data_IF_120791693560
#
_entry.id   IF_120791693560
#
_cell.length_a   1.000
_cell.length_b   1.000
_cell.length_c   1.000
_cell.angle_alpha   90.00
_cell.angle_beta   90.00
_cell.angle_gamma   90.00
#
_symmetry.space_group_name_H-M   'P 1'
#
loop_
_entity.id
_entity.type
_entity.pdbx_description
1 polymer ?
#
# COMPACT_ATOMS: atom_id res chain seq x y z
N UNK A 1 -10.37 -70.41 -63.79
CA UNK A 1 -9.37 -71.26 -62.21
C UNK A 1 -8.30 -70.30 -62.51
N UNK A 2 -7.96 -69.98 -60.95
CA UNK A 2 -6.76 -69.93 -60.57
C UNK A 2 -5.98 -68.73 -60.87
N UNK A 3 -5.23 -68.19 -60.34
CA UNK A 3 -4.72 -67.90 -58.54
C UNK A 3 -3.49 -66.72 -58.91
N UNK A 4 -3.48 -66.12 -57.50
CA UNK A 4 -1.62 -65.77 -57.09
C UNK A 4 -1.74 -63.86 -56.82
N UNK A 5 -2.12 -63.50 -55.71
CA UNK A 5 -0.99 -62.26 -55.71
C UNK A 5 0.22 -62.69 -55.46
N UNK A 6 1.07 -61.68 -55.66
CA UNK A 6 2.48 -61.06 -55.35
C UNK A 6 2.65 -59.47 -55.29
N UNK A 7 2.52 -58.63 -54.43
CA UNK A 7 3.49 -58.28 -53.37
C UNK A 7 4.53 -57.32 -54.18
N UNK A 8 5.31 -56.23 -53.27
CA UNK A 8 6.41 -54.77 -53.30
C UNK A 8 5.69 -53.73 -54.41
N UNK A 9 6.12 -52.55 -54.32
CA UNK A 9 6.52 -52.29 -52.93
C UNK A 9 6.63 -50.76 -53.11
N UNK A 10 6.15 -50.08 -51.83
CA UNK A 10 5.75 -48.75 -52.01
C UNK A 10 7.38 -47.80 -51.05
N UNK A 11 8.11 -47.17 -52.08
CA UNK A 11 8.92 -46.34 -51.36
C UNK A 11 8.31 -45.06 -51.32
N UNK A 12 8.02 -44.39 -50.10
CA UNK A 12 7.22 -42.79 -49.73
C UNK A 12 9.18 -42.50 -49.07
N UNK A 13 9.59 -41.61 -50.27
CA UNK A 13 10.37 -40.80 -49.66
C UNK A 13 10.21 -39.78 -49.04
N UNK A 14 10.38 -39.82 -47.47
CA UNK A 14 9.78 -38.79 -46.25
C UNK A 14 10.89 -37.82 -46.19
N UNK A 15 10.92 -36.65 -46.81
CA UNK A 15 11.48 -35.57 -46.21
C UNK A 15 10.91 -35.39 -45.25
N UNK A 16 12.13 -35.28 -43.99
CA UNK A 16 12.26 -34.45 -43.02
C UNK A 16 12.82 -32.81 -42.99
N UNK A 17 11.40 -32.03 -43.14
CA UNK A 17 11.90 -30.83 -42.45
C UNK A 17 11.42 -30.80 -40.72
N UNK A 18 12.61 -30.44 -40.96
CA UNK A 18 13.59 -30.05 -39.46
C UNK A 18 12.74 -28.48 -39.21
N UNK A 19 11.62 -28.62 -39.10
CA UNK A 19 10.98 -27.58 -38.45
C UNK A 19 11.15 -27.40 -36.96
N UNK A 20 11.96 -25.76 -36.52
CA UNK A 20 12.64 -25.20 -35.68
C UNK A 20 11.23 -24.69 -35.02
N UNK A 21 10.62 -25.84 -34.02
CA UNK A 21 9.21 -25.13 -33.03
C UNK A 21 9.82 -24.52 -32.04
N UNK A 22 9.60 -23.05 -32.24
CA UNK A 22 9.94 -22.30 -30.55
C UNK A 22 9.41 -22.81 -29.60
N UNK A 23 9.94 -23.09 -28.55
CA UNK A 23 9.72 -23.54 -27.21
C UNK A 23 8.71 -22.52 -26.40
N UNK A 24 7.72 -23.15 -26.65
CA UNK A 24 6.97 -22.20 -26.04
C UNK A 24 7.19 -22.24 -24.69
N UNK A 25 7.98 -20.63 -24.35
CA UNK A 25 8.05 -19.96 -22.92
C UNK A 25 6.87 -19.82 -22.32
N UNK A 26 7.08 -20.87 -20.98
CA UNK A 26 5.63 -20.94 -20.08
C UNK A 26 6.10 -20.05 -19.14
N UNK A 27 5.16 -18.37 -19.58
CA UNK A 27 5.18 -17.36 -19.17
C UNK A 27 4.80 -17.57 -18.08
N UNK A 28 5.62 -17.99 -16.97
CA UNK A 28 5.36 -18.12 -15.48
C UNK A 28 4.38 -17.06 -14.82
N UNK A 29 3.06 -17.08 -14.87
CA UNK A 29 1.95 -15.93 -14.52
C UNK A 29 2.60 -15.73 -12.52
N UNK A 30 3.74 -14.84 -12.40
CA UNK A 30 4.24 -14.53 -11.37
C UNK A 30 3.39 -13.74 -10.64
N UNK A 31 2.01 -15.00 -9.76
CA UNK A 31 1.61 -14.34 -8.82
C UNK A 31 2.09 -13.26 -7.94
N UNK A 32 1.37 -11.55 -7.97
CA UNK A 32 2.13 -10.33 -7.04
C UNK A 32 2.10 -10.85 -5.71
N UNK A 33 3.32 -10.69 -5.12
CA UNK A 33 3.83 -11.74 -3.96
C UNK A 33 3.43 -9.88 -2.87
N UNK A 34 2.28 -10.06 -1.85
CA UNK A 34 2.22 -8.80 -1.12
C UNK A 34 2.91 -9.51 -0.04
N UNK A 35 4.46 -9.05 0.46
CA UNK A 35 4.78 -9.15 0.91
C UNK A 35 5.17 -8.19 1.75
N UNK A 36 6.17 -7.70 3.11
CA UNK A 36 6.45 -6.44 3.42
C UNK A 36 7.69 -5.55 2.38
N UNK A 37 9.02 -6.51 2.02
CA UNK A 37 9.83 -5.98 1.35
C UNK A 37 8.94 -5.31 -0.01
N UNK A 38 8.37 -5.80 -0.97
CA UNK A 38 7.75 -5.26 -1.96
C UNK A 38 6.66 -3.98 -1.38
N UNK A 39 5.97 -4.16 -0.42
CA UNK A 39 5.15 -2.71 0.18
C UNK A 39 6.19 -1.83 0.24
N UNK A 40 7.44 -1.85 0.88
CA UNK A 40 8.45 -1.09 0.87
C UNK A 40 9.06 -0.84 0.04
N UNK A 41 9.57 -1.61 -1.18
CA UNK A 41 9.68 -1.27 -2.41
C UNK A 41 9.01 -0.01 -3.02
N UNK A 42 7.56 -0.70 -3.40
CA UNK A 42 6.52 0.11 -4.14
C UNK A 42 6.34 1.56 -3.74
N UNK A 43 6.62 1.83 -2.25
CA UNK A 43 6.24 3.02 -1.77
C UNK A 43 7.40 3.73 -1.47
N UNK A 44 8.96 3.33 -2.10
CA UNK A 44 10.05 3.64 -2.13
C UNK A 44 9.76 4.49 -3.93
N UNK A 45 9.74 3.78 -4.59
CA UNK A 45 9.78 4.22 -6.15
C UNK A 45 8.07 5.24 -6.46
N UNK A 46 7.52 5.28 -5.44
CA UNK A 46 6.18 6.32 -5.91
C UNK A 46 6.18 7.27 -4.58
N UNK A 47 6.04 8.51 -5.53
CA UNK A 47 5.68 9.71 -4.63
C UNK A 47 4.01 9.47 -3.83
N UNK A 48 3.49 9.04 -4.34
CA UNK A 48 2.20 8.78 -3.46
C UNK A 48 1.97 7.47 -2.96
N UNK A 49 2.11 7.70 -2.07
CA UNK A 49 2.13 6.42 -0.97
C UNK A 49 0.21 5.77 -0.70
N UNK A 50 -0.85 6.86 -1.36
CA UNK A 50 -2.22 5.98 -1.64
C UNK A 50 -2.76 5.68 -3.17
N UNK A 51 -1.33 6.13 -3.88
CA UNK A 51 -0.94 5.62 -5.10
C UNK A 51 -0.99 4.19 -5.16
N UNK A 52 -0.12 4.17 -4.23
CA UNK A 52 0.80 2.54 -3.94
C UNK A 52 -0.34 1.52 -3.33
N UNK A 53 -1.05 2.52 -1.95
CA UNK A 53 -2.37 1.53 -1.36
C UNK A 53 -2.98 1.00 -2.62
N UNK A 54 -4.08 2.13 -3.07
CA UNK A 54 -4.89 1.79 -4.35
C UNK A 54 -4.47 0.72 -5.21
N UNK A 55 -3.43 0.28 -5.69
CA UNK A 55 -2.83 -0.53 -6.56
C UNK A 55 -3.14 -1.87 -5.72
N UNK A 56 -2.34 -1.43 -4.28
CA UNK A 56 -2.69 -3.01 -3.61
C UNK A 56 -3.42 -3.54 -3.01
N UNK A 57 -4.92 -2.74 -2.47
CA UNK A 57 -6.08 -2.84 -1.71
C UNK A 57 -6.93 -3.52 -3.33
N UNK A 58 -7.01 -3.26 -4.42
CA UNK A 58 -7.36 -3.73 -5.75
C UNK A 58 -6.92 -4.96 -5.86
N UNK A 59 -5.17 -5.42 -6.32
CA UNK A 59 -5.30 -6.62 -6.72
C UNK A 59 -5.12 -7.69 -5.27
N UNK A 60 -4.96 -7.24 -4.08
CA UNK A 60 -5.56 -7.98 -2.92
C UNK A 60 -6.86 -8.25 -2.48
N UNK A 61 -7.73 -7.61 -3.88
CA UNK A 61 -9.16 -7.55 -3.28
C UNK A 61 -10.05 -7.40 -2.23
N UNK A 62 -9.27 -6.38 -1.76
CA UNK A 62 -9.61 -5.60 -0.53
C UNK A 62 -10.91 -4.51 -0.79
N UNK A 63 -10.94 -4.12 -2.03
CA UNK A 63 -12.02 -3.43 -2.73
C UNK A 63 -12.29 -3.66 -3.97
N UNK A 64 -13.71 -3.47 -5.02
CA UNK A 64 -13.44 -3.37 -6.76
C UNK A 64 -12.57 -2.53 -7.01
N UNK A 65 -12.37 -2.75 -8.39
CA UNK A 65 -11.60 -2.07 -9.39
C UNK A 65 -12.14 -0.61 -9.38
N UNK A 66 -13.31 -0.60 -9.50
CA UNK A 66 -14.02 1.15 -9.14
C UNK A 66 -13.71 1.96 -8.43
N UNK A 67 -13.29 1.72 -7.00
CA UNK A 67 -13.23 1.73 -5.55
C UNK A 67 -11.89 3.03 -5.55
N UNK A 68 -12.22 3.54 -4.42
CA UNK A 68 -11.13 4.28 -4.41
C UNK A 68 -10.80 4.34 -3.02
N UNK A 69 -9.43 4.22 -2.51
CA UNK A 69 -8.72 4.95 -1.41
C UNK A 69 -9.55 6.10 -0.70
N UNK A 70 -10.07 6.11 0.24
CA UNK A 70 -10.39 7.34 1.32
C UNK A 70 -9.26 7.35 2.25
N UNK A 71 -9.56 8.99 2.77
CA UNK A 71 -8.86 9.42 4.02
C UNK A 71 -9.92 9.45 5.19
N UNK A 72 -10.19 8.74 5.82
CA UNK A 72 -11.59 9.16 6.99
C UNK A 72 -10.76 9.47 8.07
N UNK A 73 -11.44 10.91 8.72
CA UNK A 73 -10.26 11.79 9.01
C UNK A 73 -11.07 11.08 10.74
N UNK A 74 -9.78 11.26 11.08
CA UNK A 74 -9.85 10.88 13.13
C UNK A 74 -10.22 12.21 13.65
N UNK A 75 -10.86 12.05 15.23
CA UNK A 75 -9.97 12.99 16.29
C UNK A 75 -9.14 13.59 16.45
N UNK A 76 -8.54 14.66 17.16
CA UNK A 76 -7.20 15.33 17.00
C UNK A 76 -6.35 14.42 17.72
N UNK A 77 -5.36 13.84 17.44
CA UNK A 77 -4.51 13.09 18.76
C UNK A 77 -2.98 14.13 18.58
N UNK A 78 -2.11 13.35 19.06
CA UNK A 78 -0.86 13.90 19.33
C UNK A 78 -0.49 14.34 18.08
N UNK A 79 0.18 16.12 18.15
CA UNK A 79 0.99 16.46 16.84
C UNK A 79 2.25 15.44 17.29
N UNK A 80 2.97 14.89 16.20
CA UNK A 80 4.62 14.77 16.27
C UNK A 80 5.67 16.07 16.49
N UNK A 81 6.09 15.58 17.58
CA UNK A 81 7.23 17.28 17.96
C UNK A 81 8.02 16.86 17.15
N UNK A 82 8.56 16.28 16.37
CA UNK A 82 9.29 16.68 15.04
C UNK A 82 8.99 17.80 13.79
N UNK A 83 7.40 17.53 13.82
CA UNK A 83 6.74 18.32 12.94
C UNK A 83 7.46 20.02 12.44
N UNK A 84 7.40 20.35 13.52
CA UNK A 84 7.94 21.48 13.44
C UNK A 84 8.96 21.72 13.13
N UNK A 85 10.36 20.69 13.59
CA UNK A 85 11.65 21.13 12.91
C UNK A 85 11.41 21.15 10.97
N UNK A 86 10.64 20.18 10.72
CA UNK A 86 10.95 20.46 9.08
C UNK A 86 10.06 21.22 8.58
N UNK A 87 9.19 21.45 8.88
CA UNK A 87 7.94 22.84 8.58
C UNK A 87 8.32 24.28 9.15
N UNK A 88 8.73 25.33 8.09
CA UNK A 88 9.05 26.26 8.77
C UNK A 88 7.92 27.44 7.79
N UNK A 89 6.66 27.15 8.82
CA UNK A 89 5.58 28.08 8.64
C UNK A 89 6.05 29.76 8.21
N UNK A 90 5.48 30.16 7.50
CA UNK A 90 5.57 31.71 7.01
C UNK A 90 5.08 32.79 8.34
N UNK A 91 5.71 33.76 8.86
CA UNK A 91 5.36 34.73 9.88
C UNK A 91 3.83 34.63 9.80
N UNK A 92 2.47 34.51 10.43
CA UNK A 92 1.04 34.74 11.16
C UNK A 92 0.45 33.51 10.00
N UNK A 93 1.19 32.26 9.34
CA UNK A 93 0.62 31.25 9.46
C UNK A 93 0.60 30.39 9.98
N UNK A 94 -0.24 29.07 9.86
CA UNK A 94 -0.29 28.05 11.13
C UNK A 94 -0.17 26.69 10.51
N UNK A 95 0.59 25.81 10.93
CA UNK A 95 0.45 24.09 11.01
C UNK A 95 -0.84 24.05 10.89
N UNK A 96 -1.55 23.06 10.06
CA UNK A 96 -2.76 22.26 10.30
C UNK A 96 -2.41 21.08 10.73
N UNK A 97 -2.38 20.35 11.55
CA UNK A 97 -2.71 18.60 11.73
C UNK A 97 -3.92 17.86 11.65
N UNK A 98 -3.78 16.55 10.62
CA UNK A 98 -4.39 15.63 10.17
C UNK A 98 -4.25 14.85 10.96
N UNK A 99 -5.07 13.58 11.94
CA UNK A 99 -5.35 12.10 11.79
C UNK A 99 -6.23 11.49 10.46
N UNK A 100 -5.60 10.53 10.17
CA UNK A 100 -6.24 9.95 9.29
C UNK A 100 -6.61 8.27 9.24
N UNK A 101 -7.51 7.86 8.74
CA UNK A 101 -7.50 6.60 8.54
C UNK A 101 -7.31 6.34 7.22
N UNK A 102 -6.85 5.83 6.00
CA UNK A 102 -6.61 5.39 4.87
C UNK A 102 -7.21 4.33 5.04
N UNK A 103 -8.28 4.19 3.98
CA UNK A 103 -9.56 3.05 4.31
C UNK A 103 -9.33 2.63 2.67
N UNK A 104 -9.54 0.77 2.56
CA UNK A 104 -9.99 0.39 1.63
C UNK A 104 -11.12 -0.50 1.63
N UNK A 105 -12.12 -0.05 1.24
CA UNK A 105 -13.62 -0.43 1.42
C UNK A 105 -13.58 -0.46 3.02
N UNK A 106 -13.99 -1.66 3.89
CA UNK A 106 -13.80 -1.79 5.50
C UNK A 106 -12.80 -1.85 6.12
N UNK A 107 -11.68 -1.55 5.42
CA UNK A 107 -10.31 -2.01 6.00
C UNK A 107 -9.40 -1.00 5.95
N UNK A 108 -9.23 -0.60 7.53
CA UNK A 108 -7.73 0.58 7.71
C UNK A 108 -6.52 0.09 7.29
N UNK A 109 -5.96 -0.08 6.04
CA UNK A 109 -4.61 0.37 5.78
C UNK A 109 -4.00 1.28 6.25
N UNK A 110 -3.49 2.05 6.46
CA UNK A 110 -2.94 2.93 6.99
C UNK A 110 -3.36 3.66 8.04
N UNK A 111 -3.01 4.35 8.98
CA UNK A 111 -3.03 4.96 9.88
C UNK A 111 -1.91 6.43 9.97
N UNK A 112 -2.41 7.31 9.50
CA UNK A 112 -1.26 8.69 9.40
C UNK A 112 -2.01 9.79 9.84
N UNK A 113 -0.69 10.79 10.70
CA UNK A 113 -0.60 11.54 10.67
C UNK A 113 0.18 12.63 10.08
N UNK A 114 -0.87 13.88 9.14
CA UNK A 114 -0.41 14.53 8.44
C UNK A 114 -0.13 16.29 8.98
N UNK A 115 0.96 16.62 9.20
CA UNK A 115 0.91 17.86 8.77
C UNK A 115 1.32 19.09 7.34
N UNK A 116 0.38 19.91 7.45
CA UNK A 116 1.09 20.50 6.14
C UNK A 116 0.78 22.60 6.11
N UNK A 117 1.22 23.03 5.68
CA UNK A 117 1.32 24.60 5.68
C UNK A 117 0.10 24.88 4.94
N UNK A 118 -1.15 25.33 5.19
CA UNK A 118 -2.26 25.67 4.49
C UNK A 118 -1.99 26.69 3.08
N UNK A 119 -1.30 27.60 3.61
CA UNK A 119 -0.48 29.01 3.06
C UNK A 119 0.19 28.14 1.70
N UNK A 120 0.63 26.98 1.69
CA UNK A 120 1.37 26.23 0.22
C UNK A 120 0.51 25.94 -0.63
N UNK A 121 -0.85 25.95 -0.36
CA UNK A 121 -1.92 25.24 -0.73
C UNK A 121 -2.90 26.25 -1.47
N UNK A 122 -3.57 25.85 -2.43
CA UNK A 122 -4.33 26.52 -3.31
C UNK A 122 -5.55 26.87 -2.38
N UNK A 123 -6.59 28.00 -2.70
CA UNK A 123 -7.50 27.85 -1.44
C UNK A 123 -8.79 27.13 -1.90
N UNK A 124 -8.50 26.27 -3.09
CA UNK A 124 -9.80 24.76 -3.64
C UNK A 124 -8.93 24.06 -2.90
N UNK A 125 -7.81 23.43 -2.95
CA UNK A 125 -7.43 22.12 -2.84
C UNK A 125 -7.50 22.05 -0.58
N UNK A 126 -7.57 23.31 0.15
CA UNK A 126 -7.34 23.53 1.36
C UNK A 126 -9.37 23.00 1.50
N UNK A 127 -9.93 23.66 0.82
CA UNK A 127 -11.53 23.46 0.60
C UNK A 127 -11.46 21.88 0.23
N UNK A 128 -10.80 21.37 -0.40
CA UNK A 128 -11.19 19.97 -0.04
C UNK A 128 -10.95 19.29 0.48
N UNK A 129 -9.85 19.65 1.18
CA UNK A 129 -9.36 18.86 2.09
C UNK A 129 -10.15 18.80 3.34
N UNK A 130 -10.93 19.70 3.33
CA UNK A 130 -11.86 20.27 4.66
C UNK A 130 -13.33 19.62 4.34
N UNK A 131 -13.71 19.33 2.92
CA UNK A 131 -15.09 18.75 3.30
C UNK A 131 -15.10 17.45 2.37
N UNK A 132 -13.92 16.63 1.87
CA UNK A 132 -14.21 16.04 1.41
C UNK A 132 -13.62 14.90 2.16
N UNK A 133 -13.22 13.17 2.23
CA UNK A 133 -12.69 12.16 2.17
C UNK A 133 -11.49 12.11 1.34
N UNK A 134 -11.18 13.02 0.11
CA UNK A 134 -10.01 12.84 -0.61
C UNK A 134 -8.68 12.39 0.23
N UNK A 135 -8.16 11.51 -0.52
CA UNK A 135 -6.92 11.54 0.21
C UNK A 135 -5.73 12.77 -0.24
N UNK A 136 -4.75 13.60 0.79
CA UNK A 136 -4.10 14.90 0.90
C UNK A 136 -3.37 14.76 -0.64
N UNK A 137 -2.25 13.38 -0.67
CA UNK A 137 -1.40 13.19 -1.78
C UNK A 137 -2.11 13.36 -3.15
N UNK A 138 -3.78 13.20 -3.22
CA UNK A 138 -4.21 13.21 -4.64
C UNK A 138 -4.78 14.47 -4.83
N UNK A 139 -4.98 15.40 -4.12
CA UNK A 139 -5.66 16.66 -3.82
C UNK A 139 -4.54 17.77 -4.52
N UNK A 140 -2.98 17.18 -3.66
CA UNK A 140 -1.96 17.96 -4.40
C UNK A 140 -1.37 17.68 -5.40
N UNK A 141 -1.84 16.23 -5.77
CA UNK A 141 -1.27 16.12 -7.07
C UNK A 141 -0.87 17.05 -8.12
N UNK A 142 -1.57 17.99 -8.04
CA UNK A 142 -1.20 19.07 -9.10
C UNK A 142 -0.18 19.91 -8.65
N UNK A 143 0.32 19.86 -7.86
CA UNK A 143 1.76 20.64 -7.18
C UNK A 143 3.04 19.79 -7.77
N UNK A 144 3.00 18.50 -8.43
CA UNK A 144 4.11 18.10 -8.57
C UNK A 144 4.91 18.00 -7.68
N UNK A 145 4.60 17.22 -6.21
CA UNK A 145 5.79 17.22 -5.68
C UNK A 145 6.50 15.97 -5.03
N UNK A 146 7.74 16.34 -4.92
CA UNK A 146 8.14 14.62 -4.07
C UNK A 146 8.27 14.65 -3.04
N UNK A 147 8.11 13.17 -2.55
CA UNK A 147 8.34 12.41 -1.39
C UNK A 147 9.46 12.20 -1.12
N UNK A 148 10.08 12.42 -0.04
CA UNK A 148 11.06 12.31 0.34
C UNK A 148 11.25 11.54 1.65
N UNK A 149 11.36 10.15 1.67
CA UNK A 149 11.73 9.86 3.39
C UNK A 149 12.61 9.90 3.93
N UNK A 150 12.09 9.86 5.10
CA UNK A 150 13.37 10.37 6.15
C UNK A 150 14.39 9.20 6.76
N UNK A 151 15.65 9.00 6.48
CA UNK A 151 16.72 8.37 6.56
C UNK A 151 16.63 7.96 7.83
N UNK A 152 16.64 6.27 8.29
CA UNK A 152 16.84 5.91 9.38
C UNK A 152 15.25 5.49 10.05
N UNK A 153 14.38 5.80 9.43
CA UNK A 153 12.65 5.72 9.96
C UNK A 153 11.60 4.73 9.65
N UNK A 154 12.22 3.85 8.92
CA UNK A 154 11.33 2.93 8.24
C UNK A 154 11.56 1.86 9.25
N UNK A 155 10.82 1.82 10.13
CA UNK A 155 10.80 0.91 11.42
C UNK A 155 9.95 0.02 11.32
N UNK A 156 9.89 -1.55 11.69
CA UNK A 156 9.00 -2.39 12.12
C UNK A 156 8.66 -2.40 12.83
N UNK A 157 7.50 -2.45 13.55
CA UNK A 157 7.28 -2.20 14.62
C UNK A 157 7.24 -3.21 15.56
N UNK A 158 8.31 -2.95 16.78
CA UNK A 158 8.87 -4.50 17.80
C UNK A 158 7.35 -4.65 18.00
N UNK A 159 6.81 -6.04 18.46
CA UNK A 159 5.47 -6.25 19.57
C UNK A 159 5.64 -6.16 20.51
N UNK A 160 5.84 -5.16 21.40
CA UNK A 160 6.37 -5.05 22.74
C UNK A 160 4.79 -6.13 23.36
N UNK A 161 4.99 -7.10 23.84
CA UNK A 161 4.43 -8.21 24.72
C UNK A 161 3.83 -7.16 25.49
N UNK A 162 2.43 -6.47 25.71
CA UNK A 162 2.36 -6.28 26.98
C UNK A 162 1.77 -4.73 26.59
N UNK A 163 1.93 -3.92 25.75
CA UNK A 163 1.10 -2.48 25.46
C UNK A 163 -0.11 -2.93 25.19
N UNK A 164 -0.68 -1.91 26.08
CA UNK A 164 -2.33 -1.98 26.13
C UNK A 164 -2.87 -1.54 24.75
N UNK A 165 -3.91 -2.07 24.49
CA UNK A 165 -4.63 -1.52 23.50
C UNK A 165 -5.13 0.06 23.69
N UNK A 166 -4.39 1.10 23.01
CA UNK A 166 -5.03 2.43 23.02
C UNK A 166 -6.76 2.79 22.59
N UNK A 167 -7.51 1.93 23.73
CA UNK A 167 -9.31 2.67 22.73
C UNK A 167 -9.58 1.31 22.41
N UNK A 168 -10.73 1.25 23.24
CA UNK A 168 -11.46 0.03 22.60
C UNK A 168 -12.22 0.17 21.02
N UNK A 169 -12.19 1.12 20.75
CA UNK A 169 -12.84 1.06 18.88
C UNK A 169 -12.00 1.51 17.92
N UNK A 170 -10.89 1.16 18.45
CA UNK A 170 -9.79 1.10 17.35
C UNK A 170 -9.15 0.14 16.62
N UNK A 171 -9.36 -0.63 15.38
CA UNK A 171 -9.26 -1.64 14.83
C UNK A 171 -7.61 -1.74 15.67
N UNK A 172 -7.31 -3.30 15.90
CA UNK A 172 -5.91 -3.50 16.71
C UNK A 172 -4.88 -3.26 15.57
N UNK A 173 -4.30 -2.13 15.85
CA UNK A 173 -2.62 -1.85 15.97
C UNK A 173 -1.84 -3.20 15.46
N UNK A 174 -2.11 -3.47 14.09
CA UNK A 174 -1.40 -4.17 13.81
C UNK A 174 -0.09 -3.46 12.69
N UNK A 175 0.27 -2.32 13.04
CA UNK A 175 1.56 -1.86 12.34
C UNK A 175 2.68 -2.78 11.71
N UNK A 176 2.78 -2.75 10.54
CA UNK A 176 4.21 -3.31 9.47
C UNK A 176 5.49 -2.47 9.20
N UNK A 177 5.05 -1.51 9.02
CA UNK A 177 5.97 -0.35 8.68
C UNK A 177 5.57 0.73 8.94
N UNK A 178 6.25 1.48 9.40
CA UNK A 178 6.12 2.44 9.84
C UNK A 178 6.95 3.74 8.74
N UNK A 179 6.86 4.70 8.06
CA UNK A 179 7.50 5.37 7.61
C UNK A 179 7.48 6.76 8.01
N UNK A 180 8.21 7.85 7.88
CA UNK A 180 8.18 9.15 7.84
C UNK A 180 8.59 9.92 6.53
N UNK A 181 7.97 11.15 6.37
CA UNK A 181 8.51 11.48 4.61
C UNK A 181 8.01 12.93 4.83
N UNK A 182 8.88 13.56 4.03
CA UNK A 182 8.19 15.55 3.49
C UNK A 182 7.93 15.11 2.32
N UNK A 183 6.77 16.32 2.26
CA UNK A 183 6.61 16.52 0.66
C UNK A 183 7.16 18.21 0.50
N UNK A 184 7.62 17.41 -0.51
CA UNK A 184 8.08 19.05 -0.80
C UNK A 184 8.07 19.80 -2.28
N UNK A 185 7.83 20.74 -2.63
CA UNK A 185 7.06 21.16 -3.94
C UNK A 185 8.59 20.85 -4.79
N UNK A 186 8.49 21.10 -6.12
CA UNK A 186 9.73 20.92 -7.11
C UNK A 186 10.57 21.85 -6.90
N UNK A 187 10.26 22.99 -6.51
CA UNK A 187 11.86 24.06 -5.85
C UNK A 187 12.42 23.25 -4.27
N UNK A 188 12.06 22.11 -4.30
CA UNK A 188 12.76 21.77 -2.43
C UNK A 188 12.25 22.22 -1.32
N UNK A 189 10.95 23.33 -1.65
CA UNK A 189 10.56 23.89 -0.61
C UNK A 189 9.22 22.75 0.92
N UNK A 190 9.94 22.40 1.46
CA UNK A 190 8.86 21.23 2.28
C UNK A 190 7.00 21.89 2.53
N UNK A 191 6.17 21.03 2.16
CA UNK A 191 4.66 22.08 2.85
C UNK A 191 4.26 20.68 3.26
N UNK A 192 4.48 19.72 3.78
CA UNK A 192 3.48 18.70 4.54
C UNK A 192 4.83 17.46 4.69
N UNK A 193 4.22 17.44 5.86
CA UNK A 193 5.05 16.21 6.82
C UNK A 193 3.89 14.68 7.09
N UNK A 194 4.33 13.93 7.08
CA UNK A 194 3.46 12.55 7.35
C UNK A 194 4.22 11.43 7.83
N UNK A 195 3.94 11.17 8.96
CA UNK A 195 3.79 9.55 9.91
C UNK A 195 2.31 8.57 9.07
N UNK A 196 3.13 7.43 8.29
CA UNK A 196 2.78 6.58 8.34
C UNK A 196 2.72 5.68 8.25
N UNK A 197 1.57 4.84 8.89
CA UNK A 197 1.67 3.44 9.76
C UNK A 197 0.70 2.40 9.38
N UNK A 198 1.67 1.35 8.14
CA UNK A 198 0.77 1.06 7.24
C UNK A 198 0.45 -0.41 7.86
N UNK A 199 -0.63 -1.20 7.52
CA UNK A 199 -1.32 -2.04 7.99
C UNK A 199 -1.11 -3.64 7.75
N UNK A 200 -1.03 -4.61 8.15
CA UNK A 200 -0.53 -5.83 8.36
C UNK A 200 -1.62 -6.53 7.54
N UNK A 201 -3.23 -5.66 6.81
CA UNK A 201 -4.17 -6.38 6.11
C UNK A 201 -3.55 -5.97 4.68
N UNK A 202 -2.49 -5.39 4.55
CA UNK A 202 -2.01 -5.11 2.95
C UNK A 202 -1.05 -6.63 2.80
N UNK A 203 -0.80 -7.82 3.32
CA UNK A 203 -0.07 -8.69 3.23
C UNK A 203 -1.21 -10.21 3.08
N UNK A 204 -0.06 -10.67 2.20
CA UNK A 204 -0.50 -12.38 2.27
C UNK A 204 -0.58 -13.06 3.47
N UNK A 205 -0.44 -12.75 4.44
CA UNK A 205 -0.26 -13.67 5.73
C UNK A 205 -1.57 -13.87 6.31
N UNK A 206 -2.08 -15.05 6.83
CA UNK A 206 -3.53 -15.14 7.51
C UNK A 206 -3.17 -14.51 8.41
N UNK A 207 -4.54 -13.31 8.57
CA UNK A 207 -4.89 -12.95 10.28
C UNK A 207 -4.89 -14.39 10.81
N UNK A 208 -4.02 -14.78 11.85
CA UNK A 208 -4.01 -15.80 13.29
C UNK A 208 -5.32 -15.11 13.98
N UNK A 209 -6.55 -16.01 13.26
CA UNK A 209 -7.70 -16.28 14.70
C UNK A 209 -7.24 -16.37 15.71
N UNK A 210 -6.96 -15.56 16.62
CA UNK A 210 -6.91 -15.78 18.13
C UNK A 210 -7.82 -16.66 18.76
N UNK A 211 -8.25 -18.09 18.35
CA UNK A 211 -8.98 -18.69 19.40
C UNK A 211 -8.91 -18.75 21.00
N UNK A 212 -9.42 -17.54 21.41
CA UNK A 212 -9.63 -17.80 23.20
C UNK A 212 -9.40 -19.26 23.47
N UNK A 213 -8.49 -19.76 23.71
CA UNK A 213 -8.47 -21.31 24.60
C UNK A 213 -9.58 -21.26 25.25
N UNK A 214 -10.71 -21.75 25.61
CA UNK A 214 -11.47 -21.97 26.25
C UNK A 214 -10.87 -22.82 27.41
N UNK A 215 -9.87 -21.83 28.67
CA UNK A 215 -9.40 -23.66 29.68
C UNK A 215 -10.58 -24.19 30.13
N UNK A 216 -10.86 -25.97 29.72
CA UNK A 216 -11.35 -26.90 31.01
C UNK A 216 -10.73 -26.65 31.71
N UNK A 217 -12.11 -26.38 33.26
CA UNK A 217 -11.98 -26.29 33.97
C UNK A 217 -12.33 -27.17 34.76
N UNK A 218 -11.79 -28.89 34.55
CA UNK A 218 -12.30 -30.00 35.39
C UNK A 218 -11.79 -29.77 36.97
N UNK A 219 -12.20 -29.30 37.39
CA UNK A 219 -12.45 -29.54 38.74
C UNK A 219 -12.60 -31.17 39.44
N UNK A 220 -11.93 -32.04 40.13
CA UNK A 220 -12.31 -32.43 40.75
C UNK A 220 -12.73 -32.44 42.36
#
# INVERSE_FOLDING_TARGET
>A
MLSHSRFMAVLAASLLLAGCQPSSDKTASVTPAYTLDQLTADLAAEPSATKVLQRWCIGRGLMPLASHVTAQKQPAGKVPSETLDYLHPSAGYDIVVRHVHLMCGPHVVSIATLAYLPEKLTPDMNRQLLLTDQPFGKIVLPLHFERRRLAGDSKIPQSKMGETPIEADSPPKQAILINRALLTTHGGQPFAYVEEQYQRVLLNDPLQSFSHGTGDRTQN
#
